data_IF_883624070805
#
_entry.id   IF_883624070805
#
_cell.length_a   1.000
_cell.length_b   1.000
_cell.length_c   1.000
_cell.angle_alpha   90.00
_cell.angle_beta   90.00
_cell.angle_gamma   90.00
#
_symmetry.space_group_name_H-M   'P 1'
#
loop_
_entity.id
_entity.type
_entity.pdbx_description
1 polymer ?
#
# COMPACT_ATOMS: atom_id res chain seq x y z
N UNK A 1 -15.16 -10.94 -1.28
CA UNK A 1 -13.99 -11.08 -0.45
C UNK A 1 -12.64 -9.86 -1.43
N UNK A 2 -11.97 -9.55 0.18
CA UNK A 2 -10.94 -8.61 -0.37
C UNK A 2 -10.04 -9.54 -0.84
N UNK A 3 -8.96 -9.46 -2.01
CA UNK A 3 -8.33 -9.58 -2.69
C UNK A 3 -6.87 -8.64 -2.60
N UNK A 4 -5.99 -9.76 -2.53
CA UNK A 4 -4.74 -8.90 -2.54
C UNK A 4 -4.83 -7.75 -3.41
N UNK A 5 -5.00 -7.62 -4.85
CA UNK A 5 -5.22 -6.68 -6.06
C UNK A 5 -5.62 -5.62 -5.30
N UNK A 6 -6.45 -5.74 -4.12
CA UNK A 6 -7.17 -4.52 -3.95
C UNK A 6 -6.44 -3.75 -2.94
N UNK A 7 -5.98 -4.66 -2.12
CA UNK A 7 -4.95 -3.98 -1.28
C UNK A 7 -3.76 -3.39 -1.41
N UNK A 8 -2.99 -3.54 -2.63
CA UNK A 8 -2.27 -3.06 -3.41
C UNK A 8 -2.54 -1.74 -4.14
N UNK A 9 -3.80 -1.99 -4.78
CA UNK A 9 -4.28 -0.33 -4.94
C UNK A 9 -4.68 1.14 -4.17
N UNK A 10 -5.14 0.02 -3.22
CA UNK A 10 -5.28 1.14 -1.66
C UNK A 10 -4.16 1.95 -0.71
N UNK A 11 -3.26 0.50 -1.06
CA UNK A 11 -2.30 1.17 -0.65
C UNK A 11 -1.56 2.22 -1.93
N UNK A 12 -1.37 1.97 -2.90
CA UNK A 12 -0.33 2.88 -3.83
C UNK A 12 -1.46 4.06 -3.85
N UNK A 13 -2.82 3.73 -3.83
CA UNK A 13 -3.46 5.48 -3.35
C UNK A 13 -2.98 6.59 -2.63
N UNK A 14 -2.95 5.63 -1.23
CA UNK A 14 -2.67 6.24 -0.07
C UNK A 14 -1.25 7.09 -0.47
N UNK A 15 -0.10 6.13 -0.77
CA UNK A 15 1.42 6.35 -1.36
C UNK A 15 1.24 7.60 -2.01
N UNK A 16 0.36 7.93 -3.61
CA UNK A 16 0.37 8.89 -4.23
C UNK A 16 -0.60 10.09 -3.54
N UNK A 17 -1.47 9.86 -2.28
CA UNK A 17 -1.66 11.19 -1.75
C UNK A 17 -1.49 11.59 -0.74
N UNK A 18 0.11 10.69 -0.35
CA UNK A 18 0.67 11.68 0.40
C UNK A 18 0.50 10.95 2.15
N UNK A 19 -0.72 9.83 1.73
CA UNK A 19 -1.08 9.42 3.48
C UNK A 19 0.28 8.97 4.12
N UNK A 20 0.59 7.75 3.18
CA UNK A 20 1.93 7.10 3.60
C UNK A 20 3.33 7.23 2.80
N UNK A 21 3.94 7.02 3.20
CA UNK A 21 5.56 7.22 2.33
C UNK A 21 6.48 6.12 1.75
N UNK A 22 7.30 6.16 0.89
CA UNK A 22 7.60 5.27 0.04
C UNK A 22 7.97 4.09 1.43
N UNK A 23 9.16 4.83 2.14
CA UNK A 23 9.48 3.56 3.31
C UNK A 23 8.58 2.91 3.96
N UNK A 24 7.22 3.48 4.16
CA UNK A 24 6.13 2.95 4.45
C UNK A 24 5.20 1.83 3.89
N UNK A 25 5.48 2.31 2.71
CA UNK A 25 4.84 1.33 1.35
C UNK A 25 5.71 0.39 1.81
N UNK A 26 7.18 0.38 1.39
CA UNK A 26 8.31 -0.86 1.27
C UNK A 26 7.75 -1.85 2.50
N UNK A 27 8.06 -0.72 3.57
CA UNK A 27 7.90 -1.92 4.83
C UNK A 27 6.70 -2.47 4.90
N UNK A 28 5.63 -1.89 4.34
CA UNK A 28 3.97 -3.12 4.28
C UNK A 28 4.24 -3.85 3.38
N UNK A 29 5.09 -4.00 2.25
CA UNK A 29 5.40 -4.71 1.09
C UNK A 29 6.31 -5.78 1.67
N UNK A 30 7.16 -5.42 2.67
CA UNK A 30 7.73 -6.77 2.89
C UNK A 30 7.43 -7.32 4.09
N UNK A 31 6.15 -7.14 4.68
CA UNK A 31 5.21 -8.08 5.53
C UNK A 31 4.43 -8.56 5.34
N UNK A 32 4.38 -8.66 4.08
CA UNK A 32 3.01 -9.28 3.35
C UNK A 32 3.35 -10.99 3.36
#
# INVERSE_FOLDING_TARGET
AAMAIELWAEKRAQLENGEIDADEYEDWKASL
#
